data_IF_903293719284
#
_entry.id   IF_903293719284
#
_cell.length_a   1.000
_cell.length_b   1.000
_cell.length_c   1.000
_cell.angle_alpha   90.00
_cell.angle_beta   90.00
_cell.angle_gamma   90.00
#
_symmetry.space_group_name_H-M   'P 1'
#
loop_
_entity.id
_entity.type
_entity.pdbx_description
1 polymer ?
#
# COMPACT_ATOMS: atom_id res chain seq x y z
N UNK A 1 -29.87 -6.84 20.40
CA UNK A 1 -29.57 -4.96 21.58
C UNK A 1 -28.38 -5.33 22.16
N UNK A 2 -27.00 -5.76 21.90
CA UNK A 2 -26.00 -6.25 22.58
C UNK A 2 -25.34 -5.32 24.02
N UNK A 3 -25.52 -5.48 24.41
CA UNK A 3 -25.05 -4.63 26.12
C UNK A 3 -23.30 -3.85 25.75
N UNK A 4 -22.95 -3.14 25.24
CA UNK A 4 -21.57 -2.48 25.35
C UNK A 4 -21.34 -2.95 27.03
N UNK A 5 -20.69 -3.81 27.51
CA UNK A 5 -19.83 -3.40 28.64
C UNK A 5 -18.80 -2.50 28.56
N UNK A 6 -19.23 -1.68 29.51
CA UNK A 6 -18.30 -0.45 29.66
C UNK A 6 -17.34 -1.31 30.15
N UNK A 7 -15.94 -1.81 29.67
CA UNK A 7 -14.88 -1.87 30.37
C UNK A 7 -14.29 -0.97 31.88
N UNK A 8 -14.41 -1.59 33.17
CA UNK A 8 -13.67 -1.33 33.98
C UNK A 8 -12.54 -0.39 33.81
N UNK A 9 -11.84 0.66 34.56
CA UNK A 9 -10.75 0.96 34.65
C UNK A 9 -9.61 -0.16 34.75
N UNK A 10 -9.76 -0.52 35.72
CA UNK A 10 -8.94 -1.50 36.29
C UNK A 10 -8.87 -2.95 36.20
N UNK A 11 -9.77 -3.06 34.49
CA UNK A 11 -9.75 -4.17 33.66
C UNK A 11 -8.91 -3.83 32.85
N UNK A 12 -8.71 -2.34 32.32
CA UNK A 12 -7.82 -1.78 31.35
C UNK A 12 -6.30 -1.66 31.95
N UNK A 13 -6.45 -1.29 33.15
CA UNK A 13 -4.77 -1.69 33.76
C UNK A 13 -4.57 -3.14 33.77
N UNK A 14 -5.37 -4.16 34.09
CA UNK A 14 -4.91 -5.50 34.53
C UNK A 14 -5.02 -5.77 32.56
N UNK A 15 -5.17 -5.38 31.65
CA UNK A 15 -5.19 -5.59 30.41
C UNK A 15 -3.37 -5.40 30.03
N UNK A 16 -3.35 -3.74 30.21
CA UNK A 16 -2.16 -2.89 29.80
C UNK A 16 -0.83 -4.04 30.76
N UNK A 17 -0.97 -4.40 31.87
CA UNK A 17 0.12 -4.77 32.44
C UNK A 17 0.07 -6.62 31.89
N UNK A 18 -0.88 -7.57 31.69
CA UNK A 18 -0.50 -8.63 31.19
C UNK A 18 0.32 -8.61 30.23
N UNK A 19 0.16 -7.21 29.04
CA UNK A 19 -0.09 -7.07 27.41
C UNK A 19 1.60 -6.51 27.38
N UNK A 20 2.02 -5.71 28.75
CA UNK A 20 3.69 -5.05 28.63
C UNK A 20 4.16 -6.12 29.11
N UNK A 21 4.16 -7.35 29.92
CA UNK A 21 4.81 -7.87 30.47
C UNK A 21 4.68 -9.04 29.67
N UNK A 22 4.56 -9.87 28.14
CA UNK A 22 4.06 -10.61 27.10
C UNK A 22 4.90 -9.77 26.15
N UNK A 23 4.59 -8.69 25.94
CA UNK A 23 5.70 -8.26 24.83
C UNK A 23 7.08 -8.32 25.39
N UNK A 24 7.21 -7.87 26.45
CA UNK A 24 8.62 -7.47 27.38
C UNK A 24 9.50 -9.13 27.16
N UNK A 25 8.87 -9.86 27.47
CA UNK A 25 9.09 -11.33 27.25
C UNK A 25 9.50 -11.92 25.66
N UNK A 26 8.51 -11.16 24.29
CA UNK A 26 8.87 -11.57 23.04
C UNK A 26 10.16 -10.60 22.62
N UNK A 27 10.21 -9.47 23.24
CA UNK A 27 11.41 -8.77 23.45
C UNK A 27 12.67 -9.12 23.74
N UNK A 28 12.67 -10.06 25.02
CA UNK A 28 13.80 -10.69 25.28
C UNK A 28 14.11 -11.76 24.48
N UNK A 29 12.80 -12.70 24.36
CA UNK A 29 13.69 -13.82 23.19
C UNK A 29 14.31 -13.53 21.95
N UNK A 30 13.72 -12.23 20.87
CA UNK A 30 13.65 -11.79 20.20
C UNK A 30 15.28 -10.98 19.63
N UNK A 31 15.83 -9.94 20.97
CA UNK A 31 16.61 -9.13 21.19
C UNK A 31 18.14 -10.26 21.70
N UNK A 32 17.99 -11.52 22.26
CA UNK A 32 18.94 -12.79 22.77
C UNK A 32 19.59 -13.52 21.24
N UNK A 33 18.76 -12.97 20.16
CA UNK A 33 19.38 -13.56 18.62
C UNK A 33 20.60 -12.17 18.52
N UNK A 34 20.56 -11.50 18.88
CA UNK A 34 21.51 -10.52 18.28
C UNK A 34 22.43 -9.65 18.97
N UNK A 35 23.32 -9.19 18.52
CA UNK A 35 24.44 -8.19 19.91
C UNK A 35 23.83 -7.16 20.25
N UNK A 36 24.40 -7.01 21.67
CA UNK A 36 23.77 -6.30 22.05
C UNK A 36 24.01 -4.72 21.36
N UNK A 37 25.20 -3.97 20.82
CA UNK A 37 25.09 -3.21 19.57
C UNK A 37 23.77 -2.68 18.59
N UNK A 38 23.32 -4.18 18.38
CA UNK A 38 22.54 -4.51 16.97
C UNK A 38 21.32 -4.08 17.46
N UNK A 39 20.94 -4.08 18.85
CA UNK A 39 19.61 -4.25 19.87
C UNK A 39 19.48 -2.75 20.07
N UNK A 40 20.87 -2.14 20.55
CA UNK A 40 20.83 -0.93 20.96
C UNK A 40 20.34 -0.09 19.81
N UNK A 41 20.81 -0.27 18.82
CA UNK A 41 20.18 0.65 17.28
C UNK A 41 19.21 0.34 17.28
N UNK A 42 18.45 -0.49 16.72
CA UNK A 42 17.23 -0.97 16.54
C UNK A 42 16.07 -0.11 18.10
N UNK A 43 16.33 0.50 19.10
CA UNK A 43 15.67 0.89 20.16
C UNK A 43 15.14 2.12 19.94
N UNK A 44 13.65 2.28 19.86
CA UNK A 44 12.67 3.40 20.01
C UNK A 44 13.81 4.16 20.71
N UNK A 45 13.93 5.45 20.26
CA UNK A 45 14.58 6.93 20.91
C UNK A 45 13.82 6.93 22.53
N UNK A 46 12.97 7.17 22.28
CA UNK A 46 11.62 7.85 23.57
C UNK A 46 11.85 6.84 24.75
N UNK A 47 12.04 5.74 24.29
CA UNK A 47 12.02 4.69 25.28
C UNK A 47 13.25 3.60 25.52
N UNK A 48 14.26 4.07 24.85
CA UNK A 48 15.23 3.22 24.62
C UNK A 48 16.47 2.77 26.01
N UNK A 49 16.22 3.39 26.76
CA UNK A 49 16.94 3.54 27.99
C UNK A 49 15.99 2.26 28.79
N UNK A 50 14.39 2.14 28.87
CA UNK A 50 13.74 2.05 29.86
C UNK A 50 13.49 0.43 29.08
N UNK A 51 13.39 0.42 27.63
CA UNK A 51 13.43 -1.43 27.18
C UNK A 51 14.66 -1.83 27.09
N UNK A 52 15.85 -1.32 27.21
CA UNK A 52 17.27 -2.15 27.41
C UNK A 52 17.54 -2.85 28.88
N UNK A 53 17.04 -1.95 29.83
CA UNK A 53 16.43 -2.43 31.43
C UNK A 53 15.98 -3.51 31.54
N UNK A 54 14.91 -3.29 30.73
CA UNK A 54 13.69 -4.46 30.71
C UNK A 54 14.22 -5.78 30.13
N UNK A 55 14.33 -5.78 29.06
CA UNK A 55 15.18 -6.82 28.06
C UNK A 55 16.58 -6.93 28.48
N UNK A 56 17.45 -6.34 29.06
CA UNK A 56 19.00 -7.11 29.23
C UNK A 56 19.12 -7.65 30.52
N UNK A 57 18.68 -7.51 30.95
CA UNK A 57 18.72 -8.42 32.87
C UNK A 57 18.13 -9.49 33.13
N UNK A 58 19.11 -10.20 33.72
CA UNK A 58 18.69 -11.69 33.74
C UNK A 58 17.96 -11.73 35.33
N UNK A 59 17.53 -12.29 35.46
CA UNK A 59 15.93 -12.43 36.61
C UNK A 59 16.53 -13.56 37.68
N UNK A 60 17.96 -13.59 37.67
CA UNK A 60 18.48 -14.13 39.25
C UNK A 60 18.71 -13.32 40.00
N UNK A 61 18.53 -12.05 40.31
CA UNK A 61 18.44 -11.44 41.45
C UNK A 61 17.28 -11.05 41.84
N UNK A 62 17.40 -11.28 43.47
CA UNK A 62 16.10 -11.46 43.81
C UNK A 62 15.33 -10.34 44.45
N UNK A 63 15.62 -9.14 43.97
CA UNK A 63 14.45 -7.91 44.41
C UNK A 63 14.09 -7.05 42.71
N UNK A 64 14.53 -7.74 41.64
CA UNK A 64 14.03 -6.81 40.53
C UNK A 64 12.97 -7.20 39.91
N UNK A 65 11.95 -8.16 40.45
CA UNK A 65 10.91 -8.52 40.06
C UNK A 65 10.22 -7.63 40.24
N UNK A 66 10.08 -7.17 41.71
CA UNK A 66 9.49 -6.03 42.30
C UNK A 66 9.57 -4.64 41.55
N UNK A 67 11.03 -4.51 41.24
CA UNK A 67 11.70 -2.80 40.75
C UNK A 67 11.18 -3.20 38.57
N UNK A 68 10.62 -4.24 38.08
CA UNK A 68 10.05 -4.67 36.97
C UNK A 68 8.53 -3.94 36.83
N UNK A 69 7.72 -4.67 37.81
CA UNK A 69 6.72 -4.25 38.05
C UNK A 69 6.56 -2.82 38.36
N UNK A 70 7.44 -2.11 39.35
CA UNK A 70 6.77 -0.96 40.08
C UNK A 70 7.56 0.01 38.50
N UNK A 71 8.42 0.03 37.06
CA UNK A 71 8.45 0.35 36.03
C UNK A 71 7.11 0.21 35.20
N UNK A 72 6.34 -1.03 34.93
CA UNK A 72 5.39 -1.09 34.61
C UNK A 72 4.09 -0.41 35.16
N UNK A 73 4.47 -0.48 36.24
CA UNK A 73 3.25 0.21 36.92
C UNK A 73 2.95 1.47 37.13
N UNK A 74 4.51 2.82 37.12
CA UNK A 74 4.88 3.88 36.56
C UNK A 74 4.21 4.08 35.15
N UNK A 75 4.36 3.21 33.75
CA UNK A 75 3.92 3.42 32.83
C UNK A 75 2.79 3.64 32.18
N UNK A 76 1.97 2.67 33.17
CA UNK A 76 0.35 2.34 33.08
C UNK A 76 -0.02 4.07 33.82
N UNK A 77 0.30 4.23 35.28
CA UNK A 77 -0.32 5.54 36.29
C UNK A 77 0.21 6.78 35.24
N UNK A 78 0.88 6.90 34.42
CA UNK A 78 1.21 8.22 33.71
C UNK A 78 0.90 8.13 32.28
N UNK A 79 0.00 7.10 32.22
CA UNK A 79 -1.14 6.90 31.07
C UNK A 79 0.06 6.81 29.58
N UNK A 80 1.35 6.35 29.40
CA UNK A 80 2.03 5.86 28.51
C UNK A 80 1.78 4.32 28.23
N UNK A 81 1.01 3.68 28.17
CA UNK A 81 0.87 2.29 28.16
C UNK A 81 0.69 1.78 26.37
N UNK A 82 -0.38 2.51 26.14
CA UNK A 82 -0.30 2.56 24.75
C UNK A 82 0.78 2.72 23.83
N UNK A 83 1.60 3.97 24.19
CA UNK A 83 2.74 4.44 23.31
C UNK A 83 3.86 3.27 23.51
N UNK A 84 4.31 2.65 24.72
CA UNK A 84 5.34 1.93 25.14
C UNK A 84 4.47 0.37 24.60
N UNK A 85 3.23 0.11 24.22
CA UNK A 85 2.83 -1.20 23.67
C UNK A 85 3.84 -1.20 22.33
N UNK A 86 3.03 -0.47 21.39
CA UNK A 86 3.49 0.53 20.12
C UNK A 86 5.02 0.23 19.74
N UNK A 87 6.00 0.59 20.83
CA UNK A 87 7.10 0.86 20.45
C UNK A 87 8.05 -0.79 21.23
N UNK A 88 7.31 -1.51 21.93
CA UNK A 88 7.45 -2.70 21.87
C UNK A 88 7.69 -3.39 20.70
N UNK A 89 6.21 -3.50 20.19
CA UNK A 89 5.81 -4.22 18.79
C UNK A 89 6.66 -3.76 17.88
N UNK A 90 6.87 -2.55 17.51
CA UNK A 90 7.68 -2.07 16.51
C UNK A 90 9.17 -2.33 16.39
N UNK A 91 9.75 -2.34 17.61
CA UNK A 91 11.07 -3.08 18.03
C UNK A 91 10.78 -4.55 18.15
N UNK A 92 9.78 -5.23 18.27
CA UNK A 92 9.76 -6.91 17.72
C UNK A 92 9.88 -6.71 16.51
N UNK A 93 8.97 -6.01 15.94
CA UNK A 93 9.36 -6.00 14.40
C UNK A 93 10.63 -6.15 13.78
N UNK A 94 10.99 -4.80 13.88
CA UNK A 94 12.70 -4.66 13.61
C UNK A 94 13.65 -5.48 14.00
N UNK A 95 13.18 -6.18 14.88
CA UNK A 95 14.18 -7.71 15.46
C UNK A 95 14.06 -9.25 14.77
N UNK A 96 12.61 -9.16 14.23
CA UNK A 96 12.27 -10.46 13.53
C UNK A 96 12.25 -10.22 12.67
N UNK A 97 12.43 -9.31 12.01
CA UNK A 97 12.51 -9.59 10.35
C UNK A 97 13.64 -8.18 9.72
N UNK A 98 14.82 -8.68 9.97
CA UNK A 98 15.55 -8.02 10.08
C UNK A 98 16.40 -7.31 8.30
N UNK A 99 15.97 -7.64 7.24
CA UNK A 99 15.59 -7.36 6.10
C UNK A 99 14.58 -8.02 5.26
N UNK A 100 14.13 -6.60 5.04
CA UNK A 100 12.13 -7.11 3.76
C UNK A 100 12.70 -6.83 2.59
N UNK A 101 12.80 -8.13 1.63
CA UNK A 101 12.45 -8.61 0.30
C UNK A 101 11.55 -8.48 -0.42
N UNK A 102 10.95 -7.23 -1.11
CA UNK A 102 9.63 -7.54 -2.27
C UNK A 102 9.94 -7.94 -3.41
N UNK A 103 9.15 -8.58 -3.73
CA UNK A 103 8.97 -9.20 -4.90
C UNK A 103 7.99 -7.81 -6.21
N UNK A 104 7.71 -7.13 -5.93
CA UNK A 104 7.01 -6.53 -6.42
C UNK A 104 5.80 -6.50 -7.11
N UNK A 105 5.27 -5.79 -7.99
CA UNK A 105 3.60 -5.80 -9.01
C UNK A 105 2.50 -5.35 -7.42
N UNK A 106 3.27 -4.54 -6.80
CA UNK A 106 2.88 -3.61 -5.50
C UNK A 106 1.34 -2.85 -6.74
N UNK A 107 1.63 -2.45 -7.53
CA UNK A 107 0.88 -1.50 -8.60
C UNK A 107 -0.07 -2.50 -9.19
N UNK A 108 -0.13 -3.70 -9.25
CA UNK A 108 -0.93 -4.54 -9.80
C UNK A 108 -2.22 -4.10 -9.92
N UNK A 109 -3.87 -5.38 -9.53
CA UNK A 109 -4.97 -4.83 -9.72
C UNK A 109 -5.67 -4.74 -8.36
N UNK A 110 -5.19 -4.50 -7.18
CA UNK A 110 -5.43 -4.57 -5.64
C UNK A 110 -5.57 -2.93 -5.42
N UNK A 111 -6.41 -3.18 -4.23
CA UNK A 111 -6.93 -1.58 -3.90
C UNK A 111 -5.26 -1.28 -3.05
N UNK A 112 -5.34 -0.50 -3.08
CA UNK A 112 -4.60 1.12 -2.00
C UNK A 112 -2.89 0.77 -1.41
N UNK A 113 -2.35 0.52 -2.92
CA UNK A 113 -0.67 0.25 -3.20
C UNK A 113 0.01 1.58 -2.62
N UNK A 114 -0.89 2.79 -2.79
CA UNK A 114 -0.39 3.83 -1.74
C UNK A 114 -0.19 3.29 -0.19
N UNK A 115 -1.04 3.02 0.30
CA UNK A 115 -0.82 2.54 2.00
C UNK A 115 0.08 2.05 2.06
N UNK A 116 0.48 0.90 0.75
CA UNK A 116 1.45 -0.22 1.11
C UNK A 116 3.14 0.49 1.05
N UNK A 117 2.80 1.52 -0.08
CA UNK A 117 3.97 1.76 -0.07
C UNK A 117 4.55 3.29 1.01
N UNK A 118 3.16 3.79 0.93
CA UNK A 118 3.88 4.52 2.50
C UNK A 118 4.51 3.79 3.49
N UNK A 119 3.54 2.88 4.14
CA UNK A 119 4.64 1.60 5.08
C UNK A 119 5.48 1.05 4.94
N UNK A 120 5.83 0.97 3.48
CA UNK A 120 7.23 0.29 3.33
C UNK A 120 8.44 1.14 3.13
N UNK A 121 8.19 2.65 2.74
CA UNK A 121 9.53 3.45 2.64
C UNK A 121 9.72 4.09 4.54
N UNK A 122 8.73 3.60 5.18
CA UNK A 122 9.17 4.08 6.34
C UNK A 122 9.94 2.52 7.22
N UNK A 123 10.04 1.68 6.84
CA UNK A 123 10.67 0.45 6.77
C UNK A 123 11.67 0.31 6.98
N UNK A 124 12.76 -0.09 8.06
CA UNK A 124 14.02 -0.31 9.10
C UNK A 124 15.08 -0.51 7.90
N UNK A 125 14.66 -1.29 6.68
CA UNK A 125 15.17 -1.89 5.86
C UNK A 125 14.97 -2.94 5.08
N UNK A 126 14.62 -2.37 3.39
CA UNK A 126 13.89 -2.78 2.84
C UNK A 126 14.69 -2.43 1.41
N UNK A 127 14.34 -3.62 0.30
CA UNK A 127 14.64 -3.33 -0.97
C UNK A 127 13.46 -4.16 -1.69
N UNK A 128 12.92 -3.49 -3.02
CA UNK A 128 12.06 -3.78 -3.68
C UNK A 128 12.60 -4.43 -5.12
N UNK A 129 12.11 -5.50 -5.18
CA UNK A 129 11.85 -5.46 -7.00
C UNK A 129 10.84 -5.72 -7.90
N UNK A 130 11.02 -4.74 -8.49
CA UNK A 130 9.91 -4.12 -9.58
C UNK A 130 9.14 -5.47 -9.71
N UNK A 131 7.78 -5.30 -9.92
CA UNK A 131 7.01 -6.36 -10.65
C UNK A 131 6.75 -5.35 -12.84
N UNK A 132 6.21 -5.78 -13.34
CA UNK A 132 5.63 -5.36 -14.80
C UNK A 132 4.75 -4.43 -14.41
N UNK A 133 3.64 -4.22 -13.80
CA UNK A 133 3.08 -3.22 -13.24
C UNK A 133 3.64 -1.95 -12.85
N UNK A 134 4.29 -2.24 -11.45
CA UNK A 134 5.08 -1.32 -11.04
C UNK A 134 5.74 -0.08 -12.06
N UNK A 135 6.54 -0.97 -13.34
CA UNK A 135 7.73 -0.52 -14.48
C UNK A 135 6.63 0.94 -14.80
N UNK A 136 5.35 0.27 -15.23
CA UNK A 136 4.81 0.68 -16.23
C UNK A 136 4.27 2.22 -14.85
N UNK A 137 3.97 1.99 -13.53
CA UNK A 137 3.41 3.11 -12.52
C UNK A 137 5.25 4.24 -12.51
N UNK A 138 5.99 3.39 -12.25
CA UNK A 138 7.57 4.30 -12.62
C UNK A 138 7.44 5.20 -13.86
N UNK A 139 7.37 4.78 -15.21
CA UNK A 139 7.17 5.19 -16.16
C UNK A 139 6.20 6.47 -16.58
N UNK A 140 4.80 6.28 -16.11
CA UNK A 140 3.97 7.10 -15.51
C UNK A 140 4.16 8.38 -14.35
N UNK A 141 4.75 7.68 -13.96
CA UNK A 141 5.06 8.85 -12.28
C UNK A 141 6.32 10.11 -13.04
N UNK A 142 7.10 9.70 -13.87
CA UNK A 142 8.34 10.42 -14.94
C UNK A 142 7.75 10.59 -15.95
N UNK A 143 6.34 11.20 -16.42
CA UNK A 143 5.59 11.51 -17.31
C UNK A 143 5.28 11.12 -18.49
N UNK A 144 6.26 9.50 -18.72
CA UNK A 144 5.45 8.90 -20.19
C UNK A 144 4.34 8.71 -20.39
N UNK A 145 3.47 9.64 -21.67
CA UNK A 145 2.75 9.63 -21.79
C UNK A 145 1.89 8.13 -21.84
N UNK A 146 2.47 7.10 -22.97
CA UNK A 146 1.63 5.95 -23.10
C UNK A 146 1.53 5.37 -21.33
N UNK A 147 2.59 5.21 -20.59
CA UNK A 147 2.83 4.51 -19.21
C UNK A 147 1.06 5.38 -18.80
N UNK A 148 0.99 6.63 -18.47
CA UNK A 148 -0.08 7.35 -17.84
C UNK A 148 -1.11 6.97 -18.50
N UNK A 149 -1.61 6.48 -20.08
CA UNK A 149 -2.66 5.84 -20.05
C UNK A 149 -3.15 4.63 -19.85
N UNK A 150 -2.21 4.00 -19.46
CA UNK A 150 -1.95 2.43 -19.29
C UNK A 150 -2.02 2.11 -17.55
N UNK A 151 -1.73 3.30 -16.98
CA UNK A 151 -2.08 3.53 -15.36
C UNK A 151 -3.21 3.50 -15.43
N UNK A 152 -4.04 4.71 -16.27
CA UNK A 152 -5.55 5.34 -16.22
C UNK A 152 -6.33 3.80 -16.58
N UNK A 153 -5.53 3.41 -17.35
CA UNK A 153 -6.97 2.17 -18.19
C UNK A 153 -7.37 1.24 -17.52
N UNK A 154 -5.80 0.37 -16.45
CA UNK A 154 -6.37 -0.19 -15.91
C UNK A 154 -6.67 0.07 -14.66
N UNK A 155 -6.60 0.96 -13.88
CA UNK A 155 -7.09 1.58 -12.59
C UNK A 155 -8.82 2.27 -13.13
N UNK A 156 -9.04 2.14 -14.23
CA UNK A 156 -10.73 2.14 -14.58
C UNK A 156 -11.37 0.80 -14.73
N UNK A 157 -10.59 -0.05 -15.37
CA UNK A 157 -10.77 -1.19 -15.67
C UNK A 157 -10.93 -2.23 -14.38
N UNK A 158 -9.90 -2.30 -13.12
CA UNK A 158 -10.20 -2.89 -12.20
C UNK A 158 -11.05 -2.30 -10.96
N UNK A 159 -11.70 -1.38 -11.38
CA UNK A 159 -12.31 -0.41 -10.26
C UNK A 159 -11.54 0.21 -9.36
N UNK A 160 -10.61 0.69 -9.25
CA UNK A 160 -9.02 1.16 -8.79
C UNK A 160 -8.68 2.84 -8.97
N UNK A 161 -9.82 3.36 -9.48
CA UNK A 161 -9.53 5.21 -9.54
C UNK A 161 -9.44 5.71 -8.57
N UNK A 162 -9.93 5.36 -7.29
CA UNK A 162 -9.50 6.25 -5.87
C UNK A 162 -8.48 5.80 -5.43
N UNK A 163 -7.42 4.85 -6.24
CA UNK A 163 -6.08 5.52 -5.99
C UNK A 163 -5.36 6.50 -6.33
N UNK A 164 -5.68 7.12 -7.96
CA UNK A 164 -5.45 8.04 -8.60
C UNK A 164 -6.01 9.23 -8.30
N UNK A 165 -7.34 9.08 -7.40
CA UNK A 165 -7.77 10.64 -7.48
C UNK A 165 -7.73 10.71 -5.85
N UNK A 166 -8.12 9.65 -4.97
CA UNK A 166 -8.09 10.09 -3.46
C UNK A 166 -6.19 9.56 -3.23
N UNK A 167 -5.90 8.48 -3.47
CA UNK A 167 -4.32 8.29 -3.01
C UNK A 167 -3.32 9.19 -3.83
N UNK A 168 -3.93 9.81 -5.28
CA UNK A 168 -2.63 10.99 -5.52
C UNK A 168 -2.99 11.77 -5.76
N UNK A 169 -4.69 12.31 -5.33
CA UNK A 169 -4.48 13.88 -5.54
C UNK A 169 -4.59 13.90 -7.81
N UNK A 170 -5.03 12.99 -8.36
CA UNK A 170 -5.24 13.20 -9.77
C UNK A 170 -6.36 13.45 -10.16
N UNK A 171 -6.57 14.54 -10.40
CA UNK A 171 -8.40 14.49 -10.89
C UNK A 171 -8.60 13.94 -12.31
N UNK A 172 -9.43 13.09 -12.23
CA UNK A 172 -10.22 12.21 -13.57
C UNK A 172 -11.31 12.93 -14.44
N UNK A 173 -11.96 13.82 -13.66
CA UNK A 173 -13.31 14.63 -14.45
C UNK A 173 -12.88 15.03 -15.74
N UNK A 174 -11.39 15.63 -16.06
CA UNK A 174 -11.52 15.83 -17.71
C UNK A 174 -11.25 14.78 -18.95
N UNK A 175 -10.76 13.39 -18.12
CA UNK A 175 -11.25 12.53 -18.83
C UNK A 175 -12.51 11.72 -19.10
N UNK A 176 -13.65 12.08 -17.57
CA UNK A 176 -14.78 11.87 -18.11
C UNK A 176 -15.44 12.69 -18.71
N UNK A 177 -15.41 13.76 -18.80
CA UNK A 177 -15.92 15.39 -19.77
C UNK A 177 -15.58 14.65 -21.12
N UNK A 178 -14.47 14.32 -21.33
CA UNK A 178 -14.18 14.16 -23.04
C UNK A 178 -14.82 12.36 -23.07
N UNK A 179 -14.94 11.49 -22.27
CA UNK A 179 -15.44 10.36 -22.58
C UNK A 179 -17.52 10.69 -22.55
N UNK A 180 -17.81 11.46 -22.02
CA UNK A 180 -19.44 12.02 -22.03
C UNK A 180 -19.39 12.88 -23.47
N UNK A 181 -18.52 14.05 -24.04
CA UNK A 181 -18.77 14.29 -25.32
C UNK A 181 -18.35 13.52 -26.45
N UNK A 182 -17.39 12.46 -26.34
CA UNK A 182 -17.01 12.18 -27.77
C UNK A 182 -18.13 10.44 -27.65
N UNK A 183 -17.94 10.02 -26.36
CA UNK A 183 -18.81 8.61 -26.18
C UNK A 183 -20.52 8.71 -25.94
N UNK A 184 -20.86 9.82 -25.78
CA UNK A 184 -22.31 9.85 -25.06
C UNK A 184 -23.24 9.16 -25.65
N UNK A 185 -23.31 8.66 -26.66
CA UNK A 185 -24.58 7.85 -27.11
C UNK A 185 -23.94 6.55 -27.41
N UNK A 186 -22.79 6.12 -27.35
CA UNK A 186 -22.32 5.15 -27.74
C UNK A 186 -22.54 4.08 -25.78
N UNK A 187 -23.03 2.62 -26.25
CA UNK A 187 -22.76 1.75 -25.04
C UNK A 187 -21.99 1.14 -24.40
N UNK A 188 -20.67 0.97 -25.15
CA UNK A 188 -19.27 0.56 -24.54
C UNK A 188 -19.18 -0.60 -23.90
N UNK A 189 -20.15 -1.44 -24.74
CA UNK A 189 -20.22 -3.05 -23.71
C UNK A 189 -19.11 -3.57 -23.96
N UNK A 190 -18.34 -3.35 -24.90
CA UNK A 190 -16.89 -4.07 -24.57
C UNK A 190 -15.97 -3.86 -23.33
N UNK A 191 -15.78 -2.73 -23.04
CA UNK A 191 -15.22 -1.64 -21.90
C UNK A 191 -15.74 -1.61 -21.09
N UNK A 192 -16.01 -3.02 -20.04
CA UNK A 192 -16.58 -3.94 -19.49
C UNK A 192 -15.39 -3.17 -18.15
N UNK A 193 -15.97 -2.89 -17.04
CA UNK A 193 -15.52 -2.77 -15.57
C UNK A 193 -15.23 -3.91 -14.87
N UNK A 194 -14.48 -4.46 -14.06
CA UNK A 194 -14.37 -5.98 -13.68
C UNK A 194 -14.18 -5.19 -12.16
N UNK A 195 -14.41 -4.65 -11.52
CA UNK A 195 -14.58 -3.60 -10.13
C UNK A 195 -15.68 -4.71 -9.23
N UNK A 196 -15.44 -4.90 -7.65
CA UNK A 196 -16.68 -4.94 -7.14
C UNK A 196 -18.23 -4.78 -7.66
N UNK A 197 -19.26 -5.37 -8.04
CA UNK A 197 -20.05 -4.75 -8.42
C UNK A 197 -20.92 -3.56 -7.57
N UNK A 198 -20.75 -4.13 -6.21
CA UNK A 198 -21.61 -3.22 -5.22
C UNK A 198 -20.87 -1.56 -4.83
N UNK A 199 -20.05 -1.65 -5.93
CA UNK A 199 -19.33 -0.12 -4.92
C UNK A 199 -19.84 0.39 -6.07
N UNK A 200 -21.11 0.36 -7.23
CA UNK A 200 -21.30 1.23 -8.57
C UNK A 200 -22.08 1.47 -8.64
N UNK A 201 -23.29 2.41 -8.93
CA UNK A 201 -24.65 2.33 -9.12
C UNK A 201 -24.72 2.47 -10.99
N UNK A 202 -25.55 2.11 -11.70
CA UNK A 202 -25.84 1.73 -12.95
C UNK A 202 -25.10 3.17 -14.36
N UNK A 203 -25.27 4.25 -13.56
CA UNK A 203 -25.14 5.98 -14.19
C UNK A 203 -22.84 5.39 -13.93
N UNK A 204 -22.66 5.33 -12.82
CA UNK A 204 -21.01 5.40 -12.67
C UNK A 204 -20.34 4.26 -13.14
N UNK A 205 -21.27 2.57 -13.61
CA UNK A 205 -20.95 1.85 -14.38
C UNK A 205 -20.39 2.34 -16.22
N UNK A 206 -21.80 3.22 -16.24
CA UNK A 206 -22.09 3.39 -18.04
C UNK A 206 -20.74 5.10 -18.20
N UNK A 207 -20.64 5.70 -17.16
CA UNK A 207 -19.46 6.50 -17.21
C UNK A 207 -18.06 5.66 -17.38
N UNK A 208 -18.01 4.86 -16.42
CA UNK A 208 -16.57 4.67 -16.30
C UNK A 208 -16.23 3.67 -17.71
N UNK A 209 -17.49 2.68 -18.32
CA UNK A 209 -17.28 2.11 -19.64
C UNK A 209 -16.95 2.74 -20.74
N UNK A 210 -17.50 4.37 -20.26
CA UNK A 210 -17.08 5.44 -21.82
C UNK A 210 -15.73 5.99 -21.15
N UNK A 211 -15.15 6.31 -20.18
CA UNK A 211 -13.99 6.48 -19.52
C UNK A 211 -12.93 5.40 -19.73
N UNK A 212 -13.32 3.90 -19.94
CA UNK A 212 -12.50 3.26 -20.10
C UNK A 212 -12.39 3.13 -21.61
N UNK A 213 -13.05 3.64 -22.65
CA UNK A 213 -12.61 3.28 -24.16
C UNK A 213 -11.98 4.77 -24.54
N UNK A 214 -12.23 5.45 -23.98
CA UNK A 214 -11.65 7.06 -24.63
C UNK A 214 -10.15 6.98 -24.16
N UNK A 215 -9.89 6.55 -22.73
CA UNK A 215 -8.40 5.80 -22.57
C UNK A 215 -7.58 5.14 -23.15
N UNK A 216 -8.34 3.92 -23.68
CA UNK A 216 -7.88 2.71 -24.08
C UNK A 216 -7.52 2.91 -25.97
N UNK A 217 -8.65 3.95 -26.33
CA UNK A 217 -8.02 4.67 -27.75
C UNK A 217 -7.33 5.71 -27.47
N UNK A 218 -6.91 6.94 -26.50
CA UNK A 218 -5.97 7.48 -26.58
C UNK A 218 -4.52 6.38 -25.81
N UNK A 219 -4.52 5.37 -25.27
CA UNK A 219 -3.18 4.87 -25.25
C UNK A 219 -3.17 4.09 -26.44
N UNK A 220 -3.96 3.31 -27.02
CA UNK A 220 -3.60 2.97 -28.38
C UNK A 220 -2.76 3.92 -29.67
N UNK A 221 -3.23 5.51 -29.08
CA UNK A 221 -2.56 6.65 -30.60
C UNK A 221 -1.09 6.92 -29.64
N UNK A 222 -1.04 6.61 -28.56
CA UNK A 222 0.41 6.67 -27.95
C UNK A 222 1.09 6.13 -28.02
N UNK A 223 1.10 4.81 -28.09
CA UNK A 223 1.50 3.66 -28.24
C UNK A 223 2.23 3.82 -29.74
N UNK A 224 1.30 3.87 -30.72
CA UNK A 224 1.48 3.51 -32.45
C UNK A 224 2.88 4.87 -32.47
N UNK A 225 2.43 6.07 -31.92
CA UNK A 225 3.54 7.36 -32.20
C UNK A 225 4.75 6.82 -31.77
N UNK A 226 4.41 6.53 -30.21
CA UNK A 226 5.72 6.41 -29.46
C UNK A 226 6.93 4.91 -30.65
N UNK A 227 5.95 4.02 -31.20
CA UNK A 227 6.42 2.74 -32.13
C UNK A 227 7.03 3.32 -33.12
N UNK A 228 6.32 4.39 -33.73
CA UNK A 228 7.23 5.08 -35.01
C UNK A 228 8.32 5.51 -34.64
N UNK A 229 7.86 6.79 -33.34
CA UNK A 229 9.46 7.40 -33.24
C UNK A 229 10.79 6.42 -32.48
N UNK A 230 10.34 5.46 -32.07
CA UNK A 230 11.57 4.36 -31.72
C UNK A 230 11.18 2.78 -32.70
N UNK A 231 11.73 2.93 -33.89
CA UNK A 231 11.75 1.85 -34.44
C UNK A 231 12.80 0.25 -33.61
N UNK A 232 13.75 0.59 -33.05
CA UNK A 232 14.69 -0.38 -32.22
C UNK A 232 13.80 -0.89 -31.36
N UNK A 233 12.65 -0.26 -30.76
CA UNK A 233 11.98 -0.94 -29.98
C UNK A 233 11.08 -2.34 -30.50
N UNK A 234 11.08 -2.52 -31.79
CA UNK A 234 10.28 -3.55 -32.28
C UNK A 234 9.10 -3.92 -32.14
N UNK A 235 8.17 -2.42 -31.95
CA UNK A 235 6.39 -2.74 -31.37
C UNK A 235 5.80 -2.54 -32.53
N UNK A 236 5.78 -2.58 -33.50
CA UNK A 236 4.96 -2.54 -34.93
C UNK A 236 3.68 -2.70 -34.51
N UNK A 237 3.22 -4.24 -33.63
CA UNK A 237 2.25 -4.42 -33.49
C UNK A 237 1.28 -3.52 -32.57
N UNK A 238 1.73 -2.27 -31.98
CA UNK A 238 1.16 -1.71 -31.03
C UNK A 238 0.55 -0.45 -32.34
N UNK A 239 0.73 -0.68 -33.59
CA UNK A 239 0.06 0.61 -34.54
C UNK A 239 -1.31 -0.13 -34.80
N UNK A 240 -1.70 -0.24 -33.98
CA UNK A 240 -3.61 -1.54 -34.19
C UNK A 240 -4.40 -0.06 -35.25
N UNK A 241 -4.30 1.30 -34.42
CA UNK A 241 -5.40 2.36 -35.56
C UNK A 241 -4.52 1.86 -36.80
N UNK A 242 -3.44 1.58 -37.18
CA UNK A 242 -3.31 1.95 -38.69
C UNK A 242 -4.13 0.87 -39.62
N UNK A 243 -4.14 -0.35 -38.68
CA UNK A 243 -4.23 -1.24 -39.26
C UNK A 243 -6.07 -1.27 -39.95
N UNK A 244 -6.81 -0.51 -39.17
CA UNK A 244 -8.58 -0.67 -39.29
C UNK A 244 -8.65 -0.02 -40.36
N UNK A 245 -9.16 -0.58 -41.23
CA UNK A 245 -10.69 -0.11 -42.35
C UNK A 245 -11.80 0.26 -42.07
N UNK A 246 -12.27 1.65 -41.90
CA UNK A 246 -13.52 1.78 -41.33
C UNK A 246 -14.40 1.62 -42.40
N UNK A 247 -14.24 1.34 -43.94
CA UNK A 247 -15.25 0.91 -44.95
C UNK A 247 -15.58 0.07 -44.63
N UNK A 248 -14.49 -1.04 -44.46
CA UNK A 248 -14.68 -2.54 -44.76
C UNK A 248 -14.74 -3.40 -43.44
N UNK A 249 -14.87 -2.22 -41.95
CA UNK A 249 -15.01 -2.56 -41.02
C UNK A 249 -14.01 -3.99 -40.31
N UNK A 250 -12.91 -4.08 -41.18
CA UNK A 250 -11.94 -4.78 -40.23
C UNK A 250 -10.57 -4.71 -40.36
N UNK A 251 -9.77 -5.09 -39.32
CA UNK A 251 -8.11 -4.67 -39.01
C UNK A 251 -7.16 -5.55 -39.10
N UNK A 252 -6.01 -5.26 -40.56
CA UNK A 252 -4.76 -5.80 -40.69
C UNK A 252 -4.14 -5.85 -39.02
N UNK A 253 -4.09 -7.43 -38.43
CA UNK A 253 -2.93 -7.49 -37.30
C UNK A 253 -1.57 -7.94 -38.06
#
# INVERSE_FOLDING_TARGET
VGSVRCVSETDMENWYKITLYRLIEVCKTTASKYTRSKVRKALPADYAYVIEELITEKAEVLDKEAYYDSIVDTIIDIGRAENFIIALAELIQRLVVDHLHVLGDIYDRGPGPHFIMDRLMDYHSLDIQWGNHDVVWMGAAVGQAACMATVIRNSIRYGNLDILEDGYGINMMPLAAFAMEVYGDDPCQVFEVHGNPSNYNALEKELSRKMHKAIAMIQFKLEGALAKEHPDFHMENRCVLEGIDPVEGTVRL
#
